data_IF_078424876524
#
_entry.id   IF_078424876524
#
_cell.length_a   1.000
_cell.length_b   1.000
_cell.length_c   1.000
_cell.angle_alpha   90.00
_cell.angle_beta   90.00
_cell.angle_gamma   90.00
#
_symmetry.space_group_name_H-M   'P 1'
#
loop_
_entity.id
_entity.type
_entity.pdbx_description
1 polymer ?
#
# COMPACT_ATOMS: atom_id res chain seq x y z
N UNK A 1 29.82 -11.78 -8.87
CA UNK A 1 29.19 -11.43 -10.45
C UNK A 1 27.44 -11.26 -9.55
N UNK A 2 27.41 -9.75 -9.45
CA UNK A 2 26.65 -9.39 -8.88
C UNK A 2 25.50 -8.90 -9.48
N UNK A 3 24.39 -9.75 -9.68
CA UNK A 3 23.45 -9.25 -10.48
C UNK A 3 22.40 -8.26 -10.24
N UNK A 4 22.54 -7.37 -11.11
CA UNK A 4 21.63 -6.15 -11.19
C UNK A 4 20.39 -6.14 -10.29
N UNK A 5 20.22 -5.62 -9.07
CA UNK A 5 19.00 -6.04 -7.85
C UNK A 5 18.12 -5.10 -8.56
N UNK A 6 16.79 -5.37 -8.61
CA UNK A 6 15.34 -4.56 -9.51
C UNK A 6 15.36 -3.54 -8.44
N UNK A 7 15.17 -2.76 -8.80
CA UNK A 7 14.69 -1.36 -8.41
C UNK A 7 13.57 -0.40 -8.46
N UNK A 8 12.99 0.09 -7.75
CA UNK A 8 11.98 1.20 -7.99
C UNK A 8 12.46 2.32 -8.01
N UNK A 9 12.52 3.16 -9.31
CA UNK A 9 13.26 4.51 -9.47
C UNK A 9 11.91 5.49 -8.64
N UNK A 10 12.64 6.75 -7.90
CA UNK A 10 11.66 7.54 -7.34
C UNK A 10 11.31 7.23 -6.47
N UNK A 11 11.37 6.00 -5.63
CA UNK A 11 10.77 5.54 -4.66
C UNK A 11 11.43 6.10 -3.35
N UNK A 12 10.48 6.61 -2.60
CA UNK A 12 11.18 7.01 -1.12
C UNK A 12 10.43 6.03 -0.07
N UNK A 13 9.50 5.85 0.43
CA UNK A 13 8.65 4.99 1.64
C UNK A 13 8.37 3.49 0.97
N UNK A 14 8.35 2.60 1.52
CA UNK A 14 7.70 1.55 1.77
C UNK A 14 6.40 1.87 2.35
N UNK A 15 4.69 1.69 2.66
CA UNK A 15 3.65 2.20 3.24
C UNK A 15 3.33 1.05 3.39
N UNK A 16 2.81 0.65 4.87
CA UNK A 16 2.23 -0.34 4.82
C UNK A 16 0.80 0.51 5.62
N UNK A 17 -0.15 0.00 5.41
CA UNK A 17 -1.66 0.52 5.73
C UNK A 17 -2.59 -0.31 6.94
N UNK A 18 -2.26 -0.64 8.00
CA UNK A 18 -2.99 -1.15 9.28
C UNK A 18 -4.16 -0.32 9.76
N UNK A 19 -5.39 -0.83 8.88
CA UNK A 19 -6.87 -0.30 8.99
C UNK A 19 -7.49 -1.22 10.55
N UNK A 20 -8.18 -0.30 10.98
CA UNK A 20 -9.25 -0.74 12.37
C UNK A 20 -10.56 -0.48 12.16
N UNK A 21 -11.72 -1.04 11.83
CA UNK A 21 -12.93 -0.34 11.91
C UNK A 21 -14.08 -1.22 12.31
N UNK A 22 -14.94 -0.17 12.83
CA UNK A 22 -16.19 -0.74 13.33
C UNK A 22 -17.04 -0.27 12.51
N UNK A 23 -18.07 -1.38 11.77
CA UNK A 23 -18.98 -1.52 10.76
C UNK A 23 -20.12 -2.18 11.09
N UNK A 24 -21.46 -1.76 10.58
CA UNK A 24 -22.57 -2.39 10.27
C UNK A 24 -22.47 -2.90 8.32
N UNK A 25 -23.30 -3.93 8.74
CA UNK A 25 -23.41 -4.91 7.49
C UNK A 25 -25.42 -5.04 7.76
N UNK A 26 -25.67 -5.03 6.74
CA UNK A 26 -27.28 -4.81 6.85
C UNK A 26 -27.70 -5.44 5.57
N UNK A 27 -28.74 -6.42 5.51
CA UNK A 27 -29.44 -7.06 3.96
C UNK A 27 -30.85 -6.37 3.87
N UNK A 28 -31.03 -5.38 3.01
CA UNK A 28 -32.23 -5.55 3.05
C UNK A 28 -33.44 -6.23 2.53
N UNK A 29 -32.87 -7.29 1.57
CA UNK A 29 -33.62 -8.07 1.37
C UNK A 29 -34.03 -8.85 2.64
N UNK A 30 -35.05 -9.61 3.16
CA UNK A 30 -35.53 -10.48 4.20
C UNK A 30 -35.19 -12.00 3.33
N UNK A 31 -34.21 -12.74 3.49
CA UNK A 31 -34.57 -14.24 3.42
C UNK A 31 -35.81 -14.94 2.55
N UNK A 32 -36.27 -14.37 2.45
CA UNK A 32 -37.83 -14.40 1.51
C UNK A 32 -37.89 -15.96 0.93
N UNK A 33 -37.43 -16.97 1.22
CA UNK A 33 -38.48 -18.33 1.67
C UNK A 33 -38.86 -18.55 -0.74
N UNK A 34 -38.04 -18.09 -1.21
CA UNK A 34 -37.77 -18.99 -2.32
C UNK A 34 -36.11 -17.79 -3.11
N UNK A 35 -35.31 -18.99 -3.11
CA UNK A 35 -34.12 -19.25 -4.34
C UNK A 35 -33.66 -18.03 -4.99
N UNK A 36 -33.03 -16.83 -4.33
CA UNK A 36 -32.98 -15.98 -4.56
C UNK A 36 -31.18 -15.61 -4.04
N UNK A 37 -31.11 -14.21 -4.76
CA UNK A 37 -29.99 -13.31 -4.27
C UNK A 37 -30.14 -12.73 -3.38
N UNK A 38 -30.04 -12.66 -1.73
CA UNK A 38 -29.39 -11.70 -0.97
C UNK A 38 -28.77 -10.20 -1.43
N UNK A 39 -29.77 -9.39 -1.27
CA UNK A 39 -28.87 -7.97 -1.64
C UNK A 39 -28.83 -6.83 0.04
N UNK A 40 -27.57 -6.56 -0.04
CA UNK A 40 -27.05 -5.99 1.39
C UNK A 40 -26.25 -4.55 0.96
N UNK A 41 -25.82 -3.63 2.30
CA UNK A 41 -25.09 -2.66 2.34
C UNK A 41 -23.86 -3.43 3.74
N UNK A 42 -22.43 -2.90 3.08
CA UNK A 42 -21.61 -2.48 4.24
C UNK A 42 -21.63 -1.31 4.10
N UNK A 43 -21.09 -0.76 5.70
CA UNK A 43 -20.65 0.50 6.16
C UNK A 43 -19.69 0.40 7.25
N UNK A 44 -18.28 0.84 6.88
CA UNK A 44 -17.16 0.72 8.25
C UNK A 44 -16.50 2.17 8.11
N UNK A 45 -16.15 2.27 9.44
CA UNK A 45 -15.30 3.55 9.72
C UNK A 45 -14.31 3.60 10.66
N UNK A 46 -13.13 3.92 10.78
CA UNK A 46 -12.45 3.52 12.27
C UNK A 46 -10.62 4.20 11.51
N UNK A 47 -10.06 4.33 12.90
CA UNK A 47 -8.98 4.46 12.20
C UNK A 47 -8.12 3.92 11.67
N UNK A 48 -6.95 4.35 10.83
CA UNK A 48 -5.89 4.24 9.95
C UNK A 48 -4.54 4.52 10.68
N UNK A 49 -3.34 3.35 10.15
CA UNK A 49 -2.30 3.80 10.63
C UNK A 49 -1.29 2.90 9.56
N UNK A 50 -0.30 4.21 9.16
CA UNK A 50 0.07 4.16 8.06
C UNK A 50 1.77 4.01 8.66
N UNK A 51 2.29 2.71 8.07
CA UNK A 51 3.73 2.73 8.59
C UNK A 51 4.87 2.69 7.51
N UNK A 52 5.70 3.78 7.56
CA UNK A 52 6.97 4.42 6.49
C UNK A 52 7.40 3.72 6.76
N UNK A 53 8.07 3.01 5.99
CA UNK A 53 9.63 2.11 5.99
C UNK A 53 10.25 2.96 5.49
N UNK A 54 11.74 3.27 5.19
CA UNK A 54 12.25 4.32 4.24
C UNK A 54 12.88 2.90 3.34
N UNK A 55 13.23 3.77 1.84
CA UNK A 55 13.46 2.79 0.79
C UNK A 55 15.02 3.14 0.73
N UNK A 56 15.76 2.49 0.80
CA UNK A 56 17.15 2.35 0.72
C UNK A 56 17.61 1.96 -1.05
N UNK A 57 18.34 2.90 -1.29
CA UNK A 57 19.18 2.32 -2.79
C UNK A 57 20.81 2.22 -2.24
N UNK A 58 21.38 1.35 -3.59
CA UNK A 58 23.15 1.53 -3.65
C UNK A 58 23.06 2.47 -4.76
N UNK A 59 23.48 3.74 -4.69
CA UNK A 59 24.05 4.86 -5.28
C UNK A 59 25.74 4.69 -5.62
N UNK A 60 26.15 4.41 -7.14
CA UNK A 60 27.11 4.77 -7.07
C UNK A 60 27.70 6.53 -7.43
N UNK A 61 28.85 6.15 -6.22
CA UNK A 61 29.75 7.76 -5.97
C UNK A 61 30.70 7.88 -7.17
N UNK A 62 31.41 8.68 -7.56
CA UNK A 62 32.51 8.92 -8.42
C UNK A 62 33.52 9.43 -7.65
N UNK A 63 34.16 9.41 -6.53
CA UNK A 63 35.46 10.10 -6.31
C UNK A 63 36.49 10.21 -6.72
N UNK A 64 37.03 11.39 -7.56
CA UNK A 64 38.42 11.40 -8.48
C UNK A 64 39.05 12.15 -7.37
N UNK A 65 40.06 10.98 -6.49
CA UNK A 65 40.99 11.51 -5.49
C UNK A 65 42.40 11.38 -6.41
N UNK A 66 43.14 12.03 -6.49
CA UNK A 66 44.71 12.30 -7.14
C UNK A 66 44.52 11.70 -8.72
N UNK A 67 43.55 11.80 -9.66
CA UNK A 67 43.73 11.53 -11.43
C UNK A 67 43.56 9.92 -10.87
N UNK A 68 42.88 9.29 -10.10
CA UNK A 68 42.13 7.61 -9.99
C UNK A 68 40.75 8.11 -9.94
N UNK A 69 40.03 7.96 -10.48
CA UNK A 69 38.58 7.67 -10.42
C UNK A 69 37.94 6.46 -10.02
N UNK A 70 37.63 6.26 -8.88
CA UNK A 70 37.40 5.46 -7.93
C UNK A 70 35.64 5.55 -8.01
N UNK A 71 35.11 4.59 -7.83
CA UNK A 71 33.64 3.83 -7.91
C UNK A 71 33.09 3.45 -6.40
N UNK A 72 32.67 4.24 -5.43
CA UNK A 72 32.41 3.49 -4.04
C UNK A 72 30.60 3.23 -4.45
N UNK A 73 30.33 2.16 -3.93
CA UNK A 73 28.61 1.87 -3.98
C UNK A 73 28.30 2.43 -2.33
N UNK A 74 27.33 3.13 -2.13
CA UNK A 74 26.84 4.17 -0.94
C UNK A 74 25.51 3.33 -0.90
N UNK A 75 24.80 2.79 0.40
CA UNK A 75 23.59 2.41 0.20
C UNK A 75 23.30 3.30 1.30
N UNK A 76 21.81 4.23 0.51
CA UNK A 76 21.74 5.18 1.28
C UNK A 76 20.22 5.78 1.19
N UNK A 77 19.31 6.18 1.96
CA UNK A 77 18.21 6.71 1.72
C UNK A 77 17.74 8.23 1.04
N UNK A 78 16.71 8.38 0.46
CA UNK A 78 16.35 9.84 0.06
C UNK A 78 16.93 10.82 1.18
N UNK A 79 17.37 11.96 0.74
CA UNK A 79 17.45 12.84 1.23
C UNK A 79 17.02 13.95 0.33
N UNK A 80 16.89 15.11 0.94
CA UNK A 80 16.79 16.49 0.13
C UNK A 80 18.52 16.52 -0.62
N UNK A 81 19.25 16.77 0.12
CA UNK A 81 20.75 16.43 -0.15
C UNK A 81 21.45 15.76 -1.03
N UNK A 82 20.77 14.38 -1.20
CA UNK A 82 20.70 13.81 -2.33
C UNK A 82 19.96 13.27 -3.49
N UNK A 83 18.90 14.27 -3.43
CA UNK A 83 18.10 14.00 -4.42
C UNK A 83 18.70 13.87 -6.10
N UNK A 84 19.42 14.91 -6.69
CA UNK A 84 20.29 15.03 -7.57
C UNK A 84 20.85 13.65 -8.09
N UNK A 85 21.40 12.72 -6.57
CA UNK A 85 21.89 11.35 -7.54
C UNK A 85 20.96 10.51 -7.10
N UNK A 86 19.76 10.30 -6.34
CA UNK A 86 18.95 9.69 -6.12
C UNK A 86 17.79 9.82 -7.42
N UNK A 87 17.59 10.56 -7.96
CA UNK A 87 16.93 10.85 -9.08
C UNK A 87 17.87 10.94 -10.45
N UNK A 88 18.62 10.46 -10.24
CA UNK A 88 19.82 9.72 -11.54
C UNK A 88 19.79 8.73 -11.76
N UNK A 89 19.40 7.90 -12.91
CA UNK A 89 19.22 6.29 -13.00
C UNK A 89 20.38 6.04 -13.08
N UNK A 90 21.67 6.40 -13.99
CA UNK A 90 22.55 6.32 -14.41
C UNK A 90 23.81 6.11 -13.02
N UNK A 91 23.54 6.32 -12.12
CA UNK A 91 23.97 6.30 -10.36
C UNK A 91 23.38 5.73 -9.93
N UNK A 92 22.27 4.39 -9.90
CA UNK A 92 21.21 3.72 -9.64
C UNK A 92 22.26 2.18 -9.93
N UNK A 93 22.82 1.68 -8.83
CA UNK A 93 23.83 0.13 -8.74
C UNK A 93 22.47 -1.06 -8.82
N UNK A 94 21.48 -0.65 -7.41
CA UNK A 94 20.54 -1.55 -7.28
C UNK A 94 19.84 -1.16 -6.35
N UNK A 95 18.50 -2.05 -6.33
CA UNK A 95 17.76 -1.66 -4.41
C UNK A 95 18.09 -2.25 -3.62
N UNK A 96 18.36 -2.15 -2.58
CA UNK A 96 18.62 -2.59 -1.09
C UNK A 96 18.04 -3.47 -0.85
N UNK A 97 18.24 -4.66 -0.22
CA UNK A 97 17.18 -5.33 0.48
C UNK A 97 15.74 -5.11 1.50
N UNK A 98 14.70 -5.30 1.30
CA UNK A 98 13.46 -4.90 2.04
C UNK A 98 13.34 -4.54 3.29
N UNK A 99 14.35 -5.32 3.95
CA UNK A 99 14.55 -5.38 5.65
C UNK A 99 15.15 -3.94 6.12
N UNK A 100 16.26 -3.30 5.19
CA UNK A 100 17.29 -2.39 5.43
C UNK A 100 16.02 -0.64 5.53
N UNK A 101 15.97 -0.55 6.63
CA UNK A 101 15.26 0.77 6.92
C UNK A 101 14.13 0.50 8.14
N UNK A 102 13.90 -0.79 8.61
CA UNK A 102 12.74 -1.41 9.64
C UNK A 102 12.54 -0.33 10.80
N UNK A 103 13.91 -0.45 11.36
CA UNK A 103 14.35 0.38 12.74
C UNK A 103 14.14 1.85 12.51
N UNK A 104 14.36 2.42 11.23
CA UNK A 104 14.19 4.21 11.34
C UNK A 104 12.23 4.00 10.51
N UNK A 105 11.03 3.10 10.49
CA UNK A 105 9.94 3.17 10.39
C UNK A 105 9.58 4.49 10.97
N UNK A 106 8.80 5.55 10.65
CA UNK A 106 7.41 6.18 11.41
C UNK A 106 6.12 5.87 10.90
N UNK A 107 5.05 6.37 11.99
CA UNK A 107 3.91 5.91 11.69
C UNK A 107 3.22 7.52 11.47
N UNK A 108 2.37 7.15 10.54
CA UNK A 108 1.05 8.35 10.28
C UNK A 108 0.27 8.24 10.54
N UNK A 109 -0.71 8.50 11.40
CA UNK A 109 -2.17 8.71 11.71
C UNK A 109 -3.42 8.76 10.80
N UNK A 110 -4.21 8.37 10.68
CA UNK A 110 -5.41 8.88 9.69
C UNK A 110 -6.36 7.91 10.24
N UNK A 111 -7.51 8.10 9.21
CA UNK A 111 -8.92 7.89 9.45
C UNK A 111 -9.45 7.19 7.82
N UNK A 112 -9.61 5.75 8.28
CA UNK A 112 -10.31 5.08 7.03
C UNK A 112 -11.90 5.21 6.97
N UNK A 113 -12.41 4.74 5.86
CA UNK A 113 -14.08 4.48 5.24
C UNK A 113 -14.02 3.43 4.59
N UNK A 114 -14.81 2.80 4.85
CA UNK A 114 -15.39 1.90 3.38
C UNK A 114 -16.75 1.77 3.66
N UNK A 115 -17.61 2.01 2.10
CA UNK A 115 -18.96 1.34 1.84
C UNK A 115 -19.00 0.43 0.59
N UNK A 116 -19.65 -0.84 0.79
CA UNK A 116 -19.88 -1.24 -0.13
C UNK A 116 -21.10 -2.13 -0.14
N UNK A 117 -21.59 -2.52 -1.03
CA UNK A 117 -22.61 -3.48 -1.46
C UNK A 117 -22.54 -5.09 -1.53
N UNK A 118 -23.36 -5.78 -0.67
CA UNK A 118 -23.09 -7.05 -0.31
C UNK A 118 -23.99 -8.56 -0.88
N UNK A 119 -23.29 -9.03 -1.46
CA UNK A 119 -24.38 -10.06 -2.52
C UNK A 119 -24.19 -10.99 -2.40
N UNK A 120 -25.52 -12.07 -1.57
CA UNK A 120 -25.18 -13.42 -1.17
C UNK A 120 -25.96 -14.27 -1.72
N UNK A 121 -25.06 -15.64 -2.55
CA UNK A 121 -25.92 -16.00 -2.58
C UNK A 121 -26.99 -17.51 -2.00
N UNK A 122 -28.34 -17.82 -2.85
CA UNK A 122 -28.90 -18.69 -2.08
C UNK A 122 -28.88 -19.73 -1.93
N UNK A 123 -28.50 -20.20 -0.85
CA UNK A 123 -28.56 -22.11 -0.48
C UNK A 123 -29.11 -23.11 -0.95
N UNK A 124 -28.98 -23.67 -1.95
CA UNK A 124 -28.75 -25.20 -2.15
C UNK A 124 -27.08 -25.88 -2.07
N UNK A 125 -26.09 -25.69 -2.45
CA UNK A 125 -25.46 -26.22 -1.87
C UNK A 125 -24.52 -25.69 -0.60
N UNK A 126 -23.63 -26.66 0.54
CA UNK A 126 -23.36 -26.53 1.25
C UNK A 126 -22.28 -25.65 1.20
N UNK A 127 -22.34 -24.64 0.50
CA UNK A 127 -21.29 -23.73 0.20
C UNK A 127 -21.62 -22.21 0.14
N UNK A 128 -21.38 -21.60 1.49
CA UNK A 128 -21.91 -20.18 1.51
C UNK A 128 -21.16 -19.14 0.37
N UNK A 129 -21.37 -18.49 -0.77
CA UNK A 129 -20.51 -17.53 -1.46
C UNK A 129 -21.27 -16.43 -1.28
N UNK A 130 -20.76 -15.49 -0.88
CA UNK A 130 -20.73 -13.92 -0.55
C UNK A 130 -20.01 -13.51 -1.45
N UNK A 131 -20.01 -12.23 -2.07
CA UNK A 131 -19.50 -11.29 -2.79
C UNK A 131 -19.75 -9.82 -2.06
N UNK A 132 -18.79 -8.79 -2.15
CA UNK A 132 -18.68 -7.88 -1.83
C UNK A 132 -17.79 -7.10 -2.77
N UNK A 133 -18.39 -5.82 -3.09
CA UNK A 133 -17.87 -5.01 -3.75
C UNK A 133 -17.88 -3.39 -3.43
N UNK A 134 -16.96 -2.75 -3.42
CA UNK A 134 -17.25 -1.19 -2.32
C UNK A 134 -16.09 -0.34 -2.82
N UNK A 135 -16.10 0.93 -2.65
CA UNK A 135 -15.01 1.65 -2.27
C UNK A 135 -14.28 1.93 -0.97
N UNK A 136 -13.36 2.00 -0.85
CA UNK A 136 -13.14 2.66 0.54
C UNK A 136 -12.06 3.65 0.49
N UNK A 137 -12.05 4.58 1.85
CA UNK A 137 -11.12 5.59 1.24
C UNK A 137 -10.38 5.77 2.52
N UNK A 138 -9.10 6.41 2.30
CA UNK A 138 -8.05 6.77 3.74
C UNK A 138 -8.08 8.18 3.74
N UNK A 139 -7.68 8.78 4.94
CA UNK A 139 -7.04 10.27 4.56
C UNK A 139 -6.58 10.53 5.75
N UNK A 140 -5.52 10.73 6.12
CA UNK A 140 -3.77 11.30 6.72
C UNK A 140 -3.62 12.76 7.29
N UNK A 141 -3.39 12.47 8.59
CA UNK A 141 -3.44 14.24 8.85
C UNK A 141 -1.91 14.61 7.97
N UNK A 142 -1.43 13.88 7.97
CA UNK A 142 -0.08 14.46 7.21
C UNK A 142 0.03 14.11 5.27
N UNK A 143 0.36 14.17 4.34
CA UNK A 143 1.21 13.71 3.51
C UNK A 143 1.74 12.50 3.79
N UNK A 144 1.57 11.38 2.72
CA UNK A 144 2.70 10.04 3.52
C UNK A 144 3.29 10.13 1.91
N UNK A 145 4.81 10.88 2.06
CA UNK A 145 5.64 10.40 1.05
C UNK A 145 6.39 8.93 0.87
N UNK A 146 5.57 8.61 -0.20
CA UNK A 146 5.58 7.19 -1.15
C UNK A 146 6.67 7.57 -2.31
N UNK A 147 6.73 8.36 -3.07
CA UNK A 147 7.99 8.72 -4.17
C UNK A 147 7.97 9.95 -3.48
N UNK A 148 9.49 10.26 -4.29
CA UNK A 148 9.81 11.63 -4.33
C UNK A 148 8.89 12.59 -4.98
N UNK A 149 8.42 13.78 -4.74
CA UNK A 149 7.92 14.76 -5.07
C UNK A 149 8.63 15.57 -6.17
N UNK A 150 7.98 15.64 -7.24
CA UNK A 150 8.46 16.12 -8.73
C UNK A 150 7.47 16.99 -9.01
N UNK A 151 7.72 17.93 -10.05
CA UNK A 151 6.69 18.90 -11.06
C UNK A 151 5.20 17.96 -11.37
N UNK A 152 5.70 16.91 -12.11
CA UNK A 152 4.62 15.61 -12.16
C UNK A 152 4.47 14.67 -11.06
N UNK A 153 4.57 14.24 -9.83
CA UNK A 153 4.68 13.37 -8.84
C UNK A 153 4.69 14.11 -7.57
N UNK A 154 3.03 14.45 -7.27
CA UNK A 154 2.89 14.91 -6.06
C UNK A 154 2.07 14.18 -4.62
N UNK A 155 2.54 13.43 -3.73
CA UNK A 155 2.57 12.89 -2.51
C UNK A 155 0.85 13.22 -1.96
N UNK A 156 -0.24 12.61 -2.18
CA UNK A 156 -1.50 12.81 -1.57
C UNK A 156 -1.73 12.54 -0.19
N UNK A 157 -2.79 12.81 1.05
CA UNK A 157 -2.95 12.49 2.04
C UNK A 157 -3.92 11.75 1.91
N UNK A 158 -4.81 11.29 0.55
CA UNK A 158 -6.01 10.79 0.76
C UNK A 158 -5.71 9.50 -0.22
N UNK A 159 -6.36 8.59 -0.43
CA UNK A 159 -5.74 7.20 -1.04
C UNK A 159 -7.64 6.49 -1.29
N UNK A 160 -8.03 6.53 -2.14
CA UNK A 160 -9.55 6.05 -3.01
C UNK A 160 -9.20 4.63 -3.34
N UNK A 161 -9.36 3.65 -3.00
CA UNK A 161 -9.57 2.45 -3.19
C UNK A 161 -10.67 1.86 -3.37
N UNK A 162 -10.63 0.56 -4.61
CA UNK A 162 -11.88 0.10 -5.07
C UNK A 162 -11.72 -1.80 -4.46
N UNK A 163 -12.62 -2.18 -4.01
CA UNK A 163 -12.56 -3.55 -3.05
C UNK A 163 -13.24 -4.38 -3.45
N UNK A 164 -13.08 -5.51 -3.59
CA UNK A 164 -13.48 -6.63 -4.07
C UNK A 164 -13.65 -7.89 -3.24
N UNK A 165 -14.38 -8.65 -2.24
CA UNK A 165 -14.15 -9.65 -1.31
C UNK A 165 -14.92 -10.68 -1.87
N UNK A 166 -14.74 -11.51 -2.10
CA UNK A 166 -15.05 -12.98 -2.19
C UNK A 166 -15.06 -13.93 -0.73
N UNK A 167 -16.20 -14.59 -0.46
CA UNK A 167 -16.52 -14.84 0.64
C UNK A 167 -17.22 -16.53 -0.06
N UNK A 168 -15.85 -17.61 0.94
CA UNK A 168 -16.21 -18.73 0.66
C UNK A 168 -16.31 -19.49 2.13
N UNK A 169 -17.08 -20.28 2.39
CA UNK A 169 -17.14 -20.67 4.15
C UNK A 169 -18.27 -22.17 3.32
N UNK A 170 -18.10 -23.53 4.08
CA UNK A 170 -18.30 -24.51 4.64
C UNK A 170 -19.02 -24.67 5.68
N UNK A 171 -20.72 -24.88 5.53
CA UNK A 171 -21.31 -24.94 6.78
C UNK A 171 -21.23 -26.32 6.97
N UNK A 172 -19.98 -26.79 7.83
CA UNK A 172 -19.92 -28.53 8.51
C UNK A 172 -21.65 -28.71 8.99
N UNK A 173 -22.90 -29.33 8.94
CA UNK A 173 -23.30 -29.41 10.18
C UNK A 173 -22.80 -31.01 10.83
#
# INVERSE_FOLDING_TARGET
NDISSSFKFGKQNHVIMLRAGVGKKKFLSDKAKRKGIAIGYDMEIGPTLAVLIPYYLDLIYTETQGGVTNLTIKTEKYNSDNADTFLDYDRIYGGTGYFTGFGEASVQPGIQGKLGLLFSLGQYDKTIKALEVGLMADVFFKKIPIMVETDNVKNKPYFLNFYLTFQFGKRKI
#
